data_IF_545107786461
#
_entry.id   IF_545107786461
#
_cell.length_a   1.000
_cell.length_b   1.000
_cell.length_c   1.000
_cell.angle_alpha   90.00
_cell.angle_beta   90.00
_cell.angle_gamma   90.00
#
_symmetry.space_group_name_H-M   'P 1'
#
loop_
_entity.id
_entity.type
_entity.pdbx_description
1 polymer ?
#
# COMPACT_ATOMS: atom_id res chain seq x y z
N UNK A 1 -58.94 -48.08 9.91
CA UNK A 1 -58.38 -46.71 10.00
C UNK A 1 -56.74 -46.52 10.25
N UNK A 2 -56.01 -46.81 8.97
CA UNK A 2 -54.46 -46.53 9.29
C UNK A 2 -54.21 -44.99 8.90
N UNK A 3 -53.35 -44.34 9.67
CA UNK A 3 -53.35 -43.14 9.37
C UNK A 3 -51.36 -43.47 8.90
N UNK A 4 -51.71 -43.10 7.35
CA UNK A 4 -50.34 -42.70 7.12
C UNK A 4 -49.02 -41.37 7.65
N UNK A 5 -48.75 -41.62 8.56
CA UNK A 5 -47.81 -40.44 8.96
C UNK A 5 -46.08 -39.94 7.71
N UNK A 6 -46.84 -39.04 7.25
CA UNK A 6 -46.26 -38.38 6.06
C UNK A 6 -45.13 -37.63 6.90
N UNK A 7 -44.23 -38.23 6.92
CA UNK A 7 -42.89 -37.68 7.33
C UNK A 7 -41.86 -36.57 6.12
N UNK A 8 -42.77 -34.79 6.75
CA UNK A 8 -42.30 -33.96 6.08
C UNK A 8 -40.87 -33.76 5.85
N UNK A 9 -39.76 -33.96 5.69
CA UNK A 9 -38.74 -33.99 5.42
C UNK A 9 -38.65 -32.43 4.48
N UNK A 10 -38.60 -31.41 5.12
CA UNK A 10 -38.24 -30.09 4.89
C UNK A 10 -36.67 -30.15 4.41
N UNK A 11 -36.80 -30.12 3.38
CA UNK A 11 -35.40 -29.80 2.80
C UNK A 11 -34.18 -29.01 3.46
N UNK A 12 -32.88 -29.36 3.98
CA UNK A 12 -32.36 -28.90 4.76
C UNK A 12 -31.91 -27.54 3.73
N UNK A 13 -32.45 -26.44 4.09
CA UNK A 13 -31.55 -25.26 3.49
C UNK A 13 -30.01 -25.25 3.49
N UNK A 14 -29.25 -25.46 2.39
CA UNK A 14 -28.39 -25.08 1.96
C UNK A 14 -27.68 -24.17 3.00
N UNK A 15 -26.76 -24.44 3.64
CA UNK A 15 -26.24 -23.33 4.68
C UNK A 15 -25.15 -22.23 3.42
N UNK A 16 -25.48 -21.17 2.92
CA UNK A 16 -25.35 -20.27 1.76
C UNK A 16 -23.72 -19.75 2.84
N UNK A 17 -22.77 -20.24 1.63
CA UNK A 17 -21.23 -20.17 2.26
C UNK A 17 -20.62 -18.10 2.26
N UNK A 18 -21.50 -17.97 1.64
CA UNK A 18 -21.32 -16.41 1.90
C UNK A 18 -22.77 -15.84 2.54
N UNK A 19 -22.54 -14.95 3.25
CA UNK A 19 -23.20 -13.87 4.33
C UNK A 19 -22.55 -13.04 4.59
N UNK A 20 -23.88 -12.17 4.57
CA UNK A 20 -23.69 -10.72 5.10
C UNK A 20 -23.96 -10.57 6.12
N UNK A 21 -22.99 -10.03 7.37
CA UNK A 21 -22.38 -9.78 8.43
C UNK A 21 -23.19 -8.49 9.36
N UNK A 22 -23.15 -7.36 8.25
CA UNK A 22 -23.84 -5.64 8.47
C UNK A 22 -23.70 -5.19 6.62
N UNK A 23 -23.51 -3.91 7.01
CA UNK A 23 -23.86 -3.65 5.54
C UNK A 23 -22.45 -3.31 4.78
N UNK A 24 -21.57 -3.63 5.92
CA UNK A 24 -20.42 -3.10 4.88
C UNK A 24 -19.47 -4.56 4.91
N UNK A 25 -19.86 -5.63 5.21
CA UNK A 25 -19.30 -6.98 5.60
C UNK A 25 -19.55 -8.22 5.18
N UNK A 26 -19.12 -8.68 4.19
CA UNK A 26 -19.56 -10.36 3.61
C UNK A 26 -18.19 -10.83 4.02
N UNK A 27 -18.96 -12.16 4.93
CA UNK A 27 -17.57 -13.68 4.83
C UNK A 27 -18.47 -14.72 3.98
N UNK A 28 -17.23 -14.74 3.81
CA UNK A 28 -16.83 -16.11 2.82
C UNK A 28 -16.53 -17.56 3.57
N UNK A 29 -17.38 -18.23 3.97
CA UNK A 29 -16.79 -19.53 4.30
C UNK A 29 -16.91 -20.64 3.32
N UNK A 30 -16.24 -22.03 4.00
CA UNK A 30 -16.23 -23.17 2.81
C UNK A 30 -15.36 -23.01 2.32
N UNK A 31 -15.44 -23.98 1.00
CA UNK A 31 -14.03 -24.23 -0.09
C UNK A 31 -14.62 -23.70 -1.34
N UNK A 32 -13.59 -22.88 -2.27
CA UNK A 32 -13.81 -22.39 -3.21
C UNK A 32 -14.01 -22.98 -4.95
N UNK A 33 -15.47 -23.05 -4.86
CA UNK A 33 -16.09 -23.83 -6.04
C UNK A 33 -17.07 -22.69 -7.05
N UNK A 34 -17.64 -23.14 -7.90
CA UNK A 34 -18.29 -22.72 -8.85
C UNK A 34 -19.52 -21.26 -8.11
N UNK A 35 -20.18 -22.46 -7.15
CA UNK A 35 -21.20 -22.19 -6.53
C UNK A 35 -21.13 -20.82 -5.45
N UNK A 36 -19.62 -20.77 -5.07
CA UNK A 36 -19.14 -19.76 -3.96
C UNK A 36 -18.92 -18.51 -4.95
N UNK A 37 -18.30 -18.54 -6.08
CA UNK A 37 -18.13 -17.44 -6.75
C UNK A 37 -19.79 -16.84 -7.39
N UNK A 38 -20.62 -17.78 -7.78
CA UNK A 38 -21.86 -17.24 -7.84
C UNK A 38 -22.53 -16.91 -6.84
N UNK A 39 -22.42 -17.15 -5.66
CA UNK A 39 -23.17 -16.29 -4.49
C UNK A 39 -22.31 -15.18 -3.88
N UNK A 40 -21.02 -15.12 -4.12
CA UNK A 40 -20.17 -13.93 -3.53
C UNK A 40 -20.65 -12.64 -4.96
N UNK A 41 -20.43 -13.07 -6.07
CA UNK A 41 -21.19 -11.93 -7.25
C UNK A 41 -22.51 -11.52 -7.02
N UNK A 42 -23.46 -11.98 -6.45
CA UNK A 42 -24.72 -11.83 -6.26
C UNK A 42 -24.90 -10.96 -4.82
N UNK A 43 -23.89 -11.31 -3.69
CA UNK A 43 -23.60 -10.60 -2.46
C UNK A 43 -23.13 -9.53 -3.16
N UNK A 44 -21.96 -9.21 -3.33
CA UNK A 44 -21.59 -7.98 -3.69
C UNK A 44 -22.30 -6.83 -4.61
N UNK A 45 -23.19 -7.67 -5.58
CA UNK A 45 -23.93 -6.48 -6.30
C UNK A 45 -25.38 -6.22 -6.06
N UNK A 46 -25.35 -6.41 -4.79
CA UNK A 46 -26.54 -6.13 -3.39
C UNK A 46 -25.83 -5.50 -2.62
N UNK A 47 -24.46 -5.24 -2.30
CA UNK A 47 -24.23 -4.62 -1.25
C UNK A 47 -23.87 -2.97 -1.60
N UNK A 48 -24.45 -2.34 -1.83
CA UNK A 48 -23.28 -1.39 -2.39
C UNK A 48 -22.12 -0.33 -1.17
N UNK A 49 -22.79 -0.65 -0.31
CA UNK A 49 -21.93 -0.36 1.13
C UNK A 49 -20.85 -1.20 1.15
N UNK A 50 -20.37 -2.01 0.70
CA UNK A 50 -19.55 -3.17 1.03
C UNK A 50 -18.04 -2.69 0.79
N UNK A 51 -17.24 -2.85 2.37
CA UNK A 51 -15.85 -2.42 2.07
C UNK A 51 -15.15 -3.78 2.24
N UNK A 52 -15.69 -4.66 3.06
CA UNK A 52 -14.75 -5.48 3.56
C UNK A 52 -15.56 -7.03 3.23
N UNK A 53 -14.04 -8.32 2.90
CA UNK A 53 -14.63 -9.42 2.84
C UNK A 53 -13.61 -10.46 3.79
N UNK A 54 -14.47 -10.73 4.88
CA UNK A 54 -13.94 -11.35 5.56
C UNK A 54 -13.82 -13.02 5.01
N UNK A 55 -12.64 -13.49 5.58
CA UNK A 55 -12.48 -14.90 5.07
C UNK A 55 -11.83 -15.93 6.17
N UNK A 56 -12.73 -17.16 6.01
CA UNK A 56 -12.68 -18.77 6.89
C UNK A 56 -12.65 -19.64 5.75
N UNK A 57 -11.41 -20.02 5.36
CA UNK A 57 -11.92 -21.37 3.92
C UNK A 57 -10.56 -21.69 4.18
N UNK A 58 -10.60 -23.32 3.99
CA UNK A 58 -9.68 -24.40 3.82
C UNK A 58 -8.98 -23.52 2.17
N UNK A 59 -9.32 -23.64 1.30
CA UNK A 59 -9.26 -23.33 -0.04
C UNK A 59 -10.31 -24.11 -0.78
N UNK A 60 -9.78 -24.09 -1.79
CA UNK A 60 -10.52 -25.13 -2.80
C UNK A 60 -10.16 -25.29 -4.42
N UNK A 61 -10.91 -24.13 -5.52
CA UNK A 61 -10.52 -24.56 -7.18
C UNK A 61 -9.68 -22.74 -6.98
N UNK A 62 -8.33 -23.05 -8.16
CA UNK A 62 -7.59 -22.01 -7.86
C UNK A 62 -8.28 -20.76 -9.20
N UNK A 63 -9.10 -21.54 -10.25
CA UNK A 63 -9.91 -20.64 -10.77
C UNK A 63 -11.27 -19.69 -10.34
N UNK A 64 -11.47 -20.47 -9.40
CA UNK A 64 -13.19 -19.82 -8.35
C UNK A 64 -12.05 -18.74 -7.47
N UNK A 65 -11.15 -19.00 -7.07
CA UNK A 65 -10.58 -18.13 -6.01
C UNK A 65 -9.82 -16.66 -6.97
N UNK A 66 -9.13 -16.84 -7.99
CA UNK A 66 -8.36 -15.98 -9.18
C UNK A 66 -10.15 -15.24 -9.51
N UNK A 67 -11.38 -15.49 -9.65
CA UNK A 67 -12.45 -15.11 -9.75
C UNK A 67 -12.90 -14.04 -8.66
N UNK A 68 -13.15 -14.61 -7.35
CA UNK A 68 -13.26 -14.13 -6.48
C UNK A 68 -12.31 -12.77 -6.20
N UNK A 69 -10.85 -13.04 -5.90
CA UNK A 69 -9.92 -12.10 -6.52
C UNK A 69 -9.89 -10.97 -6.83
N UNK A 70 -10.05 -11.19 -8.19
CA UNK A 70 -10.45 -10.26 -9.05
C UNK A 70 -11.19 -8.72 -8.94
N UNK A 71 -12.95 -10.09 -8.55
CA UNK A 71 -13.63 -9.23 -7.96
C UNK A 71 -13.17 -8.12 -6.35
N UNK A 72 -12.94 -8.81 -5.50
CA UNK A 72 -12.16 -7.82 -4.43
C UNK A 72 -11.33 -7.06 -4.85
N UNK A 73 -9.98 -6.98 -5.80
CA UNK A 73 -9.15 -6.57 -6.40
C UNK A 73 -10.39 -4.81 -7.14
N UNK A 74 -11.03 -5.31 -8.20
CA UNK A 74 -11.46 -4.42 -8.89
C UNK A 74 -12.27 -3.51 -8.05
N UNK A 75 -13.07 -3.60 -7.00
CA UNK A 75 -13.98 -2.97 -6.29
C UNK A 75 -12.93 -2.29 -5.16
N UNK A 76 -11.84 -2.56 -5.27
CA UNK A 76 -10.79 -2.28 -4.04
C UNK A 76 -11.60 -2.50 -2.40
N UNK A 77 -12.26 -3.89 -2.30
CA UNK A 77 -12.43 -4.07 -1.01
C UNK A 77 -11.18 -4.31 -0.13
N UNK A 78 -11.53 -4.46 1.14
CA UNK A 78 -10.51 -5.03 1.90
C UNK A 78 -11.07 -6.41 2.53
N UNK A 79 -9.83 -7.16 3.17
CA UNK A 79 -10.19 -8.57 2.97
C UNK A 79 -9.42 -8.75 4.59
N UNK A 80 -10.10 -9.61 5.21
CA UNK A 80 -9.90 -10.08 6.47
C UNK A 80 -9.71 -11.05 7.23
N UNK A 81 -8.99 -12.02 7.41
CA UNK A 81 -8.66 -13.22 8.25
C UNK A 81 -8.96 -12.81 9.75
N UNK A 82 -9.96 -12.78 10.64
CA UNK A 82 -10.43 -12.61 12.32
C UNK A 82 -9.94 -13.80 12.88
N UNK A 83 -9.21 -13.28 14.34
CA UNK A 83 -9.12 -14.15 14.88
C UNK A 83 -9.80 -15.58 15.04
N UNK A 84 -9.21 -16.78 15.09
CA UNK A 84 -9.70 -18.17 15.14
C UNK A 84 -10.46 -18.70 13.75
N UNK A 85 -10.34 -17.69 12.93
CA UNK A 85 -10.17 -18.83 11.51
C UNK A 85 -9.16 -18.56 10.54
N UNK A 86 -9.78 -19.00 9.58
CA UNK A 86 -8.22 -19.82 8.83
C UNK A 86 -8.72 -19.33 7.22
N UNK A 87 -7.25 -19.39 6.29
CA UNK A 87 -7.45 -19.04 4.80
C UNK A 87 -6.07 -19.50 4.37
N UNK A 88 -6.67 -20.86 3.80
CA UNK A 88 -5.85 -21.54 3.09
C UNK A 88 -5.77 -21.90 2.20
N UNK A 89 -4.26 -22.74 1.11
CA UNK A 89 -4.45 -22.72 -0.44
C UNK A 89 -4.66 -21.57 -1.16
N UNK A 90 -6.04 -22.00 -1.88
CA UNK A 90 -6.49 -21.17 -3.19
C UNK A 90 -7.74 -19.74 -2.02
N UNK A 91 -7.78 -19.76 -1.11
CA UNK A 91 -8.55 -18.96 -0.42
C UNK A 91 -7.43 -17.76 0.25
N UNK A 92 -5.71 -17.61 -0.03
CA UNK A 92 -4.90 -17.36 0.47
C UNK A 92 -4.89 -16.10 -0.71
N UNK A 93 -4.89 -16.79 -2.26
CA UNK A 93 -5.35 -15.57 -3.33
C UNK A 93 -6.63 -14.43 -3.50
N UNK A 94 -7.57 -15.12 -2.76
CA UNK A 94 -8.85 -13.65 -2.64
C UNK A 94 -8.34 -13.19 -1.36
N UNK A 95 -7.71 -13.23 -0.32
CA UNK A 95 -7.35 -12.69 0.33
C UNK A 95 -6.00 -11.37 0.29
N UNK A 96 -5.06 -12.14 -0.54
CA UNK A 96 -3.94 -10.86 -1.36
C UNK A 96 -4.31 -10.29 -2.55
N UNK A 97 -6.00 -10.31 -2.58
CA UNK A 97 -6.15 -9.18 -3.85
C UNK A 97 -7.24 -8.08 -2.75
N UNK A 98 -7.07 -8.24 -1.39
CA UNK A 98 -7.37 -6.68 -0.88
C UNK A 98 -6.84 -5.74 -1.15
N UNK A 99 -7.23 -4.48 -0.88
CA UNK A 99 -6.68 -3.16 -1.03
C UNK A 99 -6.00 -2.96 0.51
N UNK A 100 -6.30 -2.90 1.19
CA UNK A 100 -5.84 -3.27 2.87
C UNK A 100 -6.44 -4.47 3.01
N UNK A 101 -5.53 -5.35 3.98
CA UNK A 101 -5.47 -7.12 4.09
C UNK A 101 -4.57 -7.24 5.72
N UNK A 102 -5.73 -7.69 6.34
CA UNK A 102 -5.08 -8.00 7.92
C UNK A 102 -5.65 -9.82 8.22
N UNK A 103 -4.73 -10.48 8.79
CA UNK A 103 -4.27 -12.01 8.98
C UNK A 103 -4.36 -11.53 10.64
N UNK A 104 -5.57 -11.53 11.52
CA UNK A 104 -5.67 -12.13 13.08
C UNK A 104 -5.61 -13.58 12.92
N UNK A 105 -6.42 -14.55 11.98
CA UNK A 105 -6.19 -15.66 12.22
C UNK A 105 -4.77 -16.07 11.19
N UNK A 106 -5.31 -17.80 10.89
CA UNK A 106 -4.39 -18.20 10.22
C UNK A 106 -4.16 -17.88 8.70
N UNK A 107 -3.21 -17.56 8.26
CA UNK A 107 -2.87 -17.46 6.91
C UNK A 107 -2.08 -18.52 6.44
N UNK A 108 -2.35 -19.49 5.42
CA UNK A 108 -1.64 -20.47 4.76
C UNK A 108 -1.27 -20.56 3.27
N UNK A 109 -0.30 -20.81 2.93
CA UNK A 109 0.04 -21.28 1.45
C UNK A 109 0.64 -22.75 1.17
N UNK A 110 0.41 -23.14 -0.27
CA UNK A 110 1.49 -24.07 -0.48
C UNK A 110 0.89 -24.05 -2.99
N UNK A 111 2.07 -24.88 -2.75
CA UNK A 111 1.92 -24.58 -3.94
C UNK A 111 0.41 -25.55 -5.04
N UNK A 112 0.29 -24.99 -6.27
CA UNK A 112 -1.15 -24.95 -6.86
C UNK A 112 -0.83 -26.78 -7.50
N UNK A 113 -1.64 -27.96 -7.44
CA UNK A 113 -1.52 -29.05 -7.47
C UNK A 113 -2.74 -29.55 -8.04
N UNK A 114 -3.30 -31.25 -8.44
CA UNK A 114 -4.23 -31.58 -8.94
C UNK A 114 -4.80 -31.36 -10.76
N UNK A 115 -3.62 -30.71 -11.26
CA UNK A 115 -3.44 -30.66 -12.43
C UNK A 115 -2.72 -31.71 -13.26
N UNK A 116 -2.94 -33.04 -13.76
CA UNK A 116 -2.50 -34.06 -14.21
C UNK A 116 -1.81 -33.49 -15.28
N UNK A 117 -1.46 -32.47 -16.01
CA UNK A 117 -0.73 -32.37 -17.23
C UNK A 117 0.06 -31.18 -17.33
N UNK A 118 1.88 -31.47 -17.36
CA UNK A 118 2.72 -30.21 -16.61
C UNK A 118 2.32 -28.64 -17.35
N UNK A 119 1.85 -29.07 -18.61
CA UNK A 119 2.06 -27.78 -19.37
C UNK A 119 0.60 -26.67 -19.11
N UNK A 120 -0.41 -27.23 -18.21
CA UNK A 120 -1.80 -26.55 -18.18
C UNK A 120 -1.41 -26.61 -16.36
N UNK A 121 -0.55 -27.16 -15.77
CA UNK A 121 -0.10 -26.77 -14.62
C UNK A 121 1.23 -25.59 -14.22
N UNK A 122 1.78 -25.01 -15.14
CA UNK A 122 2.54 -24.33 -15.90
C UNK A 122 1.38 -22.97 -16.04
N UNK A 123 0.83 -22.80 -16.97
CA UNK A 123 -0.46 -21.80 -17.41
C UNK A 123 -1.24 -21.73 -15.72
N UNK A 124 -1.47 -22.35 -15.43
CA UNK A 124 -2.06 -22.45 -13.81
C UNK A 124 -1.06 -21.14 -13.12
N UNK A 125 0.18 -22.06 -12.63
CA UNK A 125 0.95 -21.29 -11.94
C UNK A 125 1.18 -19.67 -12.44
N UNK A 126 1.47 -19.62 -13.85
CA UNK A 126 1.44 -18.53 -14.66
C UNK A 126 0.43 -17.34 -14.21
N UNK A 127 -0.89 -17.97 -14.19
CA UNK A 127 -2.05 -17.03 -14.22
C UNK A 127 -2.13 -16.63 -12.19
N UNK A 128 -1.87 -17.43 -11.77
CA UNK A 128 -1.44 -17.34 -9.91
C UNK A 128 -0.29 -16.05 -9.90
N UNK A 129 0.61 -16.21 -10.27
CA UNK A 129 1.60 -15.35 -10.07
C UNK A 129 1.66 -13.97 -10.75
N UNK A 130 1.07 -13.73 -12.02
CA UNK A 130 0.08 -12.81 -12.58
C UNK A 130 -0.49 -12.14 -11.78
N UNK A 131 -1.42 -12.70 -11.54
CA UNK A 131 -2.78 -12.09 -9.51
C UNK A 131 -1.53 -11.46 -8.74
N UNK A 132 -0.89 -12.26 -8.07
CA UNK A 132 -0.43 -12.21 -6.69
C UNK A 132 0.93 -10.71 -7.07
N UNK A 133 1.12 -11.03 -8.03
CA UNK A 133 2.05 -9.44 -8.58
C UNK A 133 1.00 -7.96 -8.83
N UNK A 134 0.14 -8.62 -9.67
CA UNK A 134 -0.90 -7.52 -9.73
C UNK A 134 -1.41 -6.90 -8.62
N UNK A 135 -1.76 -7.45 -7.59
CA UNK A 135 -2.00 -7.63 -6.06
C UNK A 135 -0.94 -6.76 -4.64
N UNK A 136 0.92 -6.39 -5.57
CA UNK A 136 1.81 -6.12 -4.71
C UNK A 136 2.22 -7.26 -3.46
N UNK A 137 1.58 -8.75 -4.16
CA UNK A 137 2.36 -9.52 -3.02
C UNK A 137 3.74 -10.05 -3.00
N UNK A 138 4.51 -9.76 -1.47
CA UNK A 138 5.62 -9.82 -1.43
C UNK A 138 5.92 -11.00 -2.02
N UNK A 139 7.71 -10.73 -2.85
CA UNK A 139 8.15 -12.22 -3.30
C UNK A 139 8.47 -13.42 -2.11
N UNK A 140 8.43 -12.80 -1.05
CA UNK A 140 8.92 -13.65 0.13
C UNK A 140 7.55 -14.72 0.21
N UNK A 141 6.42 -14.00 0.15
CA UNK A 141 5.33 -15.02 0.14
C UNK A 141 5.41 -15.88 -1.17
N UNK A 142 5.05 -15.34 -1.88
CA UNK A 142 5.15 -15.80 -3.49
C UNK A 142 6.37 -17.33 -3.24
N UNK A 143 7.02 -17.24 -2.49
CA UNK A 143 8.12 -18.50 -2.62
C UNK A 143 8.02 -19.13 -1.77
N UNK A 144 7.57 -18.50 -0.47
CA UNK A 144 6.77 -19.50 0.69
C UNK A 144 6.15 -20.63 -0.39
N UNK A 145 4.89 -20.03 -0.88
CA UNK A 145 3.95 -20.86 -1.90
C UNK A 145 4.30 -21.80 -2.47
N UNK A 146 5.36 -21.35 -3.46
CA UNK A 146 5.90 -22.01 -4.14
C UNK A 146 6.71 -23.36 -3.97
N UNK A 147 7.35 -22.99 -2.93
CA UNK A 147 8.36 -24.07 -2.09
C UNK A 147 7.65 -24.88 -1.56
N UNK A 148 6.37 -25.07 -0.96
CA UNK A 148 5.63 -25.40 0.06
C UNK A 148 4.83 -26.91 -0.57
N UNK A 149 5.29 -28.06 -0.15
CA UNK A 149 4.04 -29.10 -1.12
C UNK A 149 3.16 -29.11 -0.98
N UNK A 150 2.13 -29.90 -1.62
CA UNK A 150 0.97 -30.01 -1.81
C UNK A 150 0.34 -30.50 -0.92
N UNK A 151 0.87 -31.43 0.00
CA UNK A 151 0.15 -32.23 1.17
C UNK A 151 0.80 -31.46 2.78
N UNK A 152 1.58 -30.48 2.27
CA UNK A 152 1.58 -29.05 3.66
C UNK A 152 1.16 -28.12 3.31
N UNK A 153 0.75 -27.41 4.44
CA UNK A 153 0.74 -25.90 4.44
C UNK A 153 1.83 -25.02 5.43
N UNK A 154 2.35 -24.14 4.51
CA UNK A 154 2.89 -23.18 5.35
C UNK A 154 2.29 -22.11 6.17
N UNK A 155 1.70 -22.03 6.89
CA UNK A 155 1.32 -21.17 8.03
C UNK A 155 2.12 -20.31 8.82
N UNK A 156 1.73 -18.49 8.14
CA UNK A 156 2.59 -17.48 8.29
C UNK A 156 2.33 -17.07 9.88
N UNK A 157 3.50 -16.54 10.36
CA UNK A 157 3.07 -15.93 12.27
C UNK A 157 2.65 -14.75 11.87
N UNK A 158 2.02 -14.63 13.08
CA UNK A 158 2.18 -12.75 13.08
C UNK A 158 3.12 -11.74 12.78
N UNK A 159 4.46 -12.40 13.05
CA UNK A 159 5.84 -11.40 13.08
C UNK A 159 6.08 -11.48 11.82
N UNK A 160 5.97 -12.71 10.87
CA UNK A 160 5.75 -12.98 9.64
C UNK A 160 4.91 -12.13 8.58
N UNK A 161 3.98 -11.91 8.82
CA UNK A 161 3.07 -11.21 8.31
C UNK A 161 2.46 -9.52 8.61
N UNK A 162 3.84 -9.16 9.40
CA UNK A 162 4.01 -7.98 9.80
C UNK A 162 5.31 -7.56 8.81
N UNK A 163 6.29 -8.39 9.30
CA UNK A 163 7.37 -8.25 8.37
C UNK A 163 7.35 -8.48 7.06
N UNK A 164 6.89 -9.22 6.58
CA UNK A 164 6.96 -9.02 5.09
C UNK A 164 5.83 -8.13 4.26
N UNK A 165 5.07 -7.51 5.06
CA UNK A 165 3.86 -6.16 4.73
C UNK A 165 2.98 -7.13 3.91
N UNK A 166 2.72 -8.36 4.47
CA UNK A 166 1.89 -8.88 4.07
C UNK A 166 0.37 -8.41 4.50
N UNK A 167 0.30 -8.30 5.84
CA UNK A 167 -0.84 -7.46 6.38
C UNK A 167 -0.58 -5.54 5.67
N UNK A 168 -1.58 -5.35 5.13
CA UNK A 168 -1.64 -4.09 5.25
C UNK A 168 -2.80 -2.93 5.20
N UNK A 169 -2.91 -2.24 6.44
CA UNK A 169 -4.29 -1.37 7.17
C UNK A 169 -4.02 -0.37 6.46
N UNK A 170 -5.55 0.13 6.36
CA UNK A 170 -5.73 1.41 6.23
C UNK A 170 -5.26 2.43 6.66
N UNK A 171 -4.56 3.31 5.88
CA UNK A 171 -3.03 4.23 6.13
C UNK A 171 -1.79 3.57 6.03
N UNK A 172 -1.51 2.46 5.96
CA UNK A 172 -0.54 1.41 5.50
C UNK A 172 -0.74 1.47 3.75
N UNK A 173 0.39 2.30 3.11
CA UNK A 173 0.94 2.38 2.04
C UNK A 173 0.59 1.13 1.26
N UNK A 174 -0.36 0.77 -0.28
CA UNK A 174 -0.20 -0.40 -0.89
C UNK A 174 1.56 -0.87 -1.35
N UNK A 175 1.80 -2.00 -1.27
CA UNK A 175 3.33 -2.58 -2.11
C UNK A 175 3.40 -1.68 -3.46
N UNK A 176 2.53 -1.27 -4.26
CA UNK A 176 2.36 -0.62 -5.56
C UNK A 176 2.22 1.01 -5.30
N UNK A 177 2.19 1.77 -4.24
CA UNK A 177 2.06 3.10 -3.67
C UNK A 177 3.56 3.73 -3.43
N UNK A 178 4.10 3.11 -2.71
CA UNK A 178 5.57 3.49 -2.72
C UNK A 178 6.89 2.52 -2.29
N UNK A 179 7.41 2.51 -3.07
CA UNK A 179 9.00 1.72 -3.23
C UNK A 179 9.85 2.41 -1.90
N UNK A 180 10.53 0.97 -1.04
CA UNK A 180 11.85 0.91 -0.63
C UNK A 180 11.97 1.34 0.17
N UNK A 181 11.03 2.04 1.50
CA UNK A 181 11.64 2.64 2.73
C UNK A 181 10.80 1.95 4.12
N UNK A 182 11.62 1.01 5.00
CA UNK A 182 11.20 1.30 6.10
C UNK A 182 11.85 2.05 7.41
N UNK A 183 11.04 2.39 8.60
CA UNK A 183 10.97 3.56 9.20
C UNK A 183 11.73 3.00 10.41
N UNK A 184 12.71 3.50 10.64
CA UNK A 184 13.88 3.03 11.75
C UNK A 184 13.35 4.05 13.03
N UNK A 185 13.34 5.59 12.71
CA UNK A 185 13.10 6.38 13.86
C UNK A 185 12.36 7.62 13.49
N UNK A 186 11.01 7.96 14.08
CA UNK A 186 10.17 8.96 13.17
C UNK A 186 9.95 9.79 14.30
N UNK A 187 9.47 10.86 14.05
CA UNK A 187 8.87 11.90 14.81
C UNK A 187 7.56 12.91 14.37
N UNK A 188 6.49 12.67 14.72
CA UNK A 188 5.62 13.60 13.74
C UNK A 188 5.04 15.06 14.62
N UNK A 189 5.18 16.15 13.78
CA UNK A 189 5.16 17.14 14.47
C UNK A 189 3.88 17.92 13.62
N UNK A 190 2.74 17.70 14.15
CA UNK A 190 1.70 18.13 13.54
C UNK A 190 1.59 17.14 12.14
N UNK A 191 1.82 18.04 11.13
CA UNK A 191 1.29 17.16 9.85
C UNK A 191 2.95 16.25 9.70
N UNK A 192 3.98 17.09 9.68
CA UNK A 192 5.26 16.53 9.33
C UNK A 192 6.10 15.92 9.86
N UNK A 193 6.29 14.27 9.30
CA UNK A 193 7.02 13.23 9.54
C UNK A 193 8.22 13.51 9.51
N UNK A 194 8.95 13.88 10.29
CA UNK A 194 10.56 13.76 10.01
C UNK A 194 11.08 12.67 10.99
N UNK A 195 12.44 11.54 10.51
CA UNK A 195 13.09 10.54 11.06
C UNK A 195 14.19 9.88 10.60
N UNK A 196 14.96 8.90 10.81
CA UNK A 196 15.19 8.15 9.68
C UNK A 196 14.87 6.91 9.46
N UNK A 197 15.11 6.85 8.09
CA UNK A 197 13.95 5.22 6.94
C UNK A 197 15.80 4.95 6.94
N UNK A 198 14.95 3.23 6.24
CA UNK A 198 15.96 2.47 5.81
C UNK A 198 15.42 2.42 4.62
N UNK A 199 16.55 2.18 3.41
CA UNK A 199 16.42 1.91 1.92
C UNK A 199 16.59 0.51 1.76
N UNK A 200 15.09 -0.09 1.72
CA UNK A 200 15.45 -1.60 1.82
C UNK A 200 15.42 -1.96 0.35
N UNK A 201 15.83 -1.38 -0.39
CA UNK A 201 16.51 -2.05 -1.77
C UNK A 201 18.04 -1.82 -1.22
N UNK A 202 18.64 -0.87 -1.12
CA UNK A 202 20.28 -0.76 -0.13
C UNK A 202 20.53 -0.93 0.62
N UNK A 203 19.75 -1.39 1.76
CA UNK A 203 20.17 -1.65 3.26
C UNK A 203 20.54 -0.16 3.74
N UNK A 204 20.47 1.09 2.96
CA UNK A 204 21.37 1.93 3.74
C UNK A 204 20.49 3.27 4.08
N UNK A 205 20.57 3.89 5.81
CA UNK A 205 19.59 4.51 6.42
C UNK A 205 19.75 5.74 5.72
N UNK A 206 18.83 6.71 5.28
CA UNK A 206 18.77 7.72 5.35
C UNK A 206 17.62 8.84 6.27
N UNK A 207 17.58 10.18 5.64
CA UNK A 207 16.86 11.05 6.59
C UNK A 207 15.89 12.05 5.72
N UNK A 208 14.78 11.45 6.28
CA UNK A 208 13.61 12.30 5.45
C UNK A 208 12.76 13.32 6.47
N UNK A 209 12.12 14.44 5.64
CA UNK A 209 11.27 15.58 6.51
C UNK A 209 9.82 15.42 5.26
N UNK A 210 8.67 14.86 5.57
CA UNK A 210 7.62 14.63 4.25
C UNK A 210 6.17 15.13 5.36
N UNK A 211 5.83 16.37 4.74
CA UNK A 211 4.51 16.39 5.51
C UNK A 211 3.10 15.31 4.64
N UNK A 212 2.41 15.04 5.72
CA UNK A 212 1.06 14.09 5.15
C UNK A 212 0.06 15.07 5.24
N UNK A 213 -0.26 16.25 4.98
CA UNK A 213 -1.45 17.32 4.61
C UNK A 213 -0.82 17.84 3.98
N UNK A 214 0.10 18.47 2.88
CA UNK A 214 0.37 19.20 1.93
C UNK A 214 -0.28 18.16 1.17
N UNK A 215 -0.99 18.40 -0.43
CA UNK A 215 -1.23 18.10 -1.61
C UNK A 215 -0.62 19.32 -2.88
N UNK A 216 -0.18 18.60 -3.78
CA UNK A 216 0.81 17.39 -4.21
C UNK A 216 1.37 17.28 -2.75
N UNK A 217 2.07 16.31 -2.62
CA UNK A 217 2.79 15.80 -1.32
C UNK A 217 4.50 16.44 -1.59
N UNK A 218 5.17 16.69 -0.63
CA UNK A 218 6.51 17.30 -0.50
C UNK A 218 7.38 16.77 0.48
N UNK A 219 8.58 16.80 -0.04
CA UNK A 219 9.21 15.41 1.22
C UNK A 219 10.50 15.81 0.38
N UNK A 220 11.42 16.04 1.61
CA UNK A 220 12.56 16.30 1.67
C UNK A 220 13.75 15.34 2.15
N UNK A 221 14.98 14.48 1.24
CA UNK A 221 15.54 13.72 1.39
C UNK A 221 17.10 14.03 1.70
N UNK A 222 17.88 13.15 2.37
CA UNK A 222 19.11 13.36 2.82
C UNK A 222 19.66 11.85 2.54
N UNK A 223 21.07 11.63 2.20
CA UNK A 223 21.24 10.23 2.27
C UNK A 223 22.56 10.59 3.03
N UNK A 224 23.39 10.21 3.85
CA UNK A 224 24.20 10.90 4.69
C UNK A 224 25.38 10.01 4.12
N UNK A 225 25.45 9.02 3.26
CA UNK A 225 26.55 8.04 3.38
C UNK A 225 26.67 8.30 1.86
N UNK A 226 26.35 9.31 1.11
CA UNK A 226 26.68 9.72 -0.64
C UNK A 226 26.82 11.04 -0.28
N UNK A 227 26.30 11.78 0.84
CA UNK A 227 25.87 12.96 1.23
C UNK A 227 25.15 13.97 0.13
N UNK A 228 24.28 13.52 -0.45
CA UNK A 228 23.08 13.96 -1.11
C UNK A 228 22.41 14.25 -0.74
N UNK A 229 21.36 15.54 -1.12
CA UNK A 229 20.34 16.26 -0.73
C UNK A 229 19.25 16.28 -1.62
N UNK A 230 17.65 16.29 -1.86
CA UNK A 230 17.06 16.17 -2.49
C UNK A 230 15.60 16.76 -2.28
N UNK A 231 14.57 17.17 -2.83
CA UNK A 231 13.36 17.62 -2.69
C UNK A 231 12.48 16.88 -3.89
N UNK A 232 11.61 16.46 -3.02
CA UNK A 232 10.46 16.16 -4.15
C UNK A 232 8.96 16.75 -4.08
N UNK A 233 8.21 16.67 -5.51
CA UNK A 233 7.00 17.12 -5.16
C UNK A 233 6.26 15.63 -6.04
N UNK A 234 5.43 15.21 -5.36
CA UNK A 234 4.86 14.08 -5.60
C UNK A 234 3.03 14.12 -5.71
N UNK A 235 2.29 13.72 -6.61
CA UNK A 235 1.02 14.07 -6.64
C UNK A 235 0.25 12.41 -6.73
N UNK A 236 -0.74 12.06 -6.63
CA UNK A 236 -1.25 10.68 -6.20
C UNK A 236 -1.79 10.38 -7.65
N UNK A 237 -2.73 11.21 -7.95
CA UNK A 237 -3.45 10.89 -9.27
C UNK A 237 -2.90 11.92 -10.62
N UNK A 238 -1.97 12.05 -10.94
CA UNK A 238 -1.34 13.18 -11.76
C UNK A 238 -0.14 12.31 -12.21
N UNK A 239 -0.28 12.27 -13.51
CA UNK A 239 1.29 12.24 -14.45
C UNK A 239 1.53 13.23 -15.22
N UNK A 240 3.15 12.83 -15.51
CA UNK A 240 3.82 14.39 -16.23
C UNK A 240 4.73 13.22 -17.33
N UNK A 241 4.64 13.96 -18.64
CA UNK A 241 5.55 13.41 -19.55
C UNK A 241 7.24 13.49 -18.83
N UNK A 242 7.93 12.90 -18.84
CA UNK A 242 9.35 12.81 -18.58
C UNK A 242 10.20 13.50 -19.30
N UNK A 243 11.11 14.24 -18.42
CA UNK A 243 12.15 15.31 -19.15
C UNK A 243 12.82 16.08 -17.83
N UNK A 244 13.27 17.44 -18.10
CA UNK A 244 13.48 17.95 -17.14
C UNK A 244 12.66 19.87 -17.12
N UNK A 245 12.47 20.48 -16.01
CA UNK A 245 11.93 21.58 -16.10
C UNK A 245 13.06 22.83 -15.20
N UNK A 246 12.63 23.95 -15.60
CA UNK A 246 13.19 24.83 -14.21
C UNK A 246 12.14 25.61 -13.66
N UNK A 247 11.97 25.07 -11.96
CA UNK A 247 11.11 25.78 -11.33
C UNK A 247 11.82 26.29 -10.38
N UNK A 248 10.89 27.35 -9.62
CA UNK A 248 11.14 28.53 -8.79
C UNK A 248 10.60 27.91 -7.56
N UNK A 249 11.19 28.37 -6.81
CA UNK A 249 10.89 27.87 -5.04
C UNK A 249 10.96 29.07 -4.60
N UNK A 250 9.56 29.53 -3.68
CA UNK A 250 9.47 30.86 -3.23
C UNK A 250 8.54 30.75 -1.71
N UNK A 251 9.47 31.95 -1.13
CA UNK A 251 9.54 31.54 0.50
C UNK A 251 8.95 32.93 0.70
N UNK A 252 7.77 33.02 1.31
CA UNK A 252 6.98 34.41 1.18
C UNK A 252 7.13 34.14 2.89
N UNK A 253 7.46 35.54 3.78
CA UNK A 253 6.95 35.82 5.23
C UNK A 253 6.78 37.34 5.33
N UNK A 254 5.63 37.14 5.96
CA UNK A 254 4.84 38.52 6.18
C UNK A 254 5.70 39.74 6.65
N UNK A 255 5.70 40.88 5.91
CA UNK A 255 6.56 42.12 5.65
C UNK A 255 7.44 42.17 5.64
N UNK A 256 8.44 41.04 5.12
CA UNK A 256 9.64 41.01 4.31
C UNK A 256 9.99 40.73 2.95
N UNK A 257 10.93 41.28 2.31
CA UNK A 257 11.34 40.55 0.97
C UNK A 257 10.82 39.06 0.54
N UNK A 258 10.54 39.00 -0.55
CA UNK A 258 10.47 37.41 -0.78
C UNK A 258 11.39 36.85 -1.22
N UNK A 259 12.00 35.58 -0.92
CA UNK A 259 13.46 34.80 -0.89
C UNK A 259 13.21 33.58 -1.90
N UNK A 260 13.68 33.51 -2.93
CA UNK A 260 12.72 32.57 -3.85
C UNK A 260 14.84 32.37 -4.81
N UNK A 261 14.30 30.61 -5.28
CA UNK A 261 15.57 30.42 -5.70
C UNK A 261 15.63 29.10 -7.04
N UNK A 262 16.02 29.41 -7.90
CA UNK A 262 15.71 28.85 -8.70
C UNK A 262 16.67 26.87 -8.75
N UNK A 263 16.05 26.03 -9.28
CA UNK A 263 15.81 24.93 -9.11
C UNK A 263 15.77 23.83 -10.61
N UNK A 264 16.80 23.25 -11.02
CA UNK A 264 16.61 22.46 -12.25
C UNK A 264 15.63 20.78 -11.60
N UNK A 265 14.83 20.71 -11.87
CA UNK A 265 14.05 19.45 -11.43
C UNK A 265 14.10 18.38 -12.75
N UNK A 266 14.16 17.62 -12.31
CA UNK A 266 13.97 16.22 -13.02
C UNK A 266 12.42 15.57 -12.62
N UNK A 267 11.20 15.41 -14.24
CA UNK A 267 10.00 15.22 -14.28
C UNK A 267 10.27 14.05 -14.42
N UNK A 268 9.40 13.16 -13.18
CA UNK A 268 9.05 11.59 -12.71
C UNK A 268 7.48 12.03 -13.25
N UNK A 269 7.43 10.51 -13.18
CA UNK A 269 6.09 10.25 -13.86
C UNK A 269 4.65 10.17 -13.04
N UNK A 270 4.97 10.74 -11.88
CA UNK A 270 3.79 11.31 -10.55
C UNK A 270 4.25 12.44 -10.31
N UNK A 271 5.84 12.93 -10.45
CA UNK A 271 5.78 13.94 -9.91
C UNK A 271 7.56 15.10 -10.47
N UNK A 272 7.94 15.80 -9.02
CA UNK A 272 9.55 16.54 -9.43
C UNK A 272 10.13 16.46 -8.87
N UNK A 273 11.59 15.97 -9.11
CA UNK A 273 12.59 15.51 -8.25
C UNK A 273 13.77 16.53 -8.36
N UNK A 274 14.17 17.11 -7.07
CA UNK A 274 15.27 18.05 -7.68
C UNK A 274 15.89 18.24 -6.48
N UNK A 275 17.54 19.09 -6.68
CA UNK A 275 18.86 18.32 -5.88
C UNK A 275 18.51 19.96 -5.05
N UNK A 276 18.42 19.98 -3.37
CA UNK A 276 18.61 21.01 -2.81
C UNK A 276 19.59 22.12 -3.07
N UNK A 277 19.52 23.41 -2.91
CA UNK A 277 20.67 24.15 -3.38
C UNK A 277 21.81 24.33 -2.74
N UNK A 278 22.74 23.65 -3.31
CA UNK A 278 24.07 22.67 -2.94
C UNK A 278 25.19 24.42 -2.90
N UNK A 279 25.54 25.73 -2.99
CA UNK A 279 26.07 26.12 -2.94
C UNK A 279 27.14 26.70 -1.46
N UNK A 280 27.88 25.50 -1.44
CA UNK A 280 28.30 25.36 -0.06
C UNK A 280 27.44 25.10 1.36
N UNK A 281 27.95 25.16 2.38
CA UNK A 281 27.16 25.08 3.43
C UNK A 281 26.59 25.95 3.85
N UNK A 282 26.30 27.10 3.04
CA UNK A 282 25.60 28.25 3.05
C UNK A 282 24.36 28.43 2.72
N UNK A 283 24.53 27.38 1.70
CA UNK A 283 23.53 27.57 0.38
C UNK A 283 21.88 26.40 1.17
N UNK A 284 22.70 25.35 1.66
CA UNK A 284 21.27 24.15 2.16
C UNK A 284 21.09 24.97 3.48
N UNK A 285 21.96 25.93 4.16
CA UNK A 285 21.14 26.46 5.42
C UNK A 285 20.21 27.51 4.82
N UNK A 286 20.82 27.93 3.94
CA UNK A 286 19.77 29.05 3.30
C UNK A 286 18.46 28.83 3.23
N UNK A 287 18.48 27.40 2.36
CA UNK A 287 17.08 27.13 2.18
C UNK A 287 16.27 26.87 3.62
N UNK A 288 16.87 25.99 4.26
CA UNK A 288 16.43 24.95 5.42
C UNK A 288 16.25 26.00 6.43
N UNK A 289 16.89 27.47 6.56
CA UNK A 289 16.12 28.78 7.19
C UNK A 289 15.04 29.51 6.49
N UNK A 290 15.12 29.86 5.57
CA UNK A 290 13.92 30.36 4.33
C UNK A 290 12.34 29.08 4.54
N UNK A 291 12.72 28.02 4.66
CA UNK A 291 11.91 26.94 4.68
C UNK A 291 11.30 26.88 6.18
N UNK A 292 11.84 27.18 7.11
CA UNK A 292 11.51 27.36 8.78
C UNK A 292 11.06 28.38 9.30
N UNK A 293 11.25 29.52 8.44
CA UNK A 293 10.74 30.92 8.64
C UNK A 293 9.62 31.55 8.04
N UNK A 294 9.43 30.80 6.73
CA UNK A 294 8.66 31.51 5.69
C UNK A 294 6.72 30.93 6.88
N UNK A 295 5.62 31.40 6.20
CA UNK A 295 4.15 31.11 6.46
C UNK A 295 4.04 30.30 4.86
N UNK A 296 4.47 30.98 3.92
CA UNK A 296 4.17 30.56 2.52
C UNK A 296 4.90 30.01 2.03
N UNK A 297 4.71 28.41 1.21
CA UNK A 297 6.36 28.46 0.40
C UNK A 297 5.41 27.55 -0.71
N UNK A 298 5.75 28.58 -1.97
CA UNK A 298 5.43 28.42 -3.46
C UNK A 298 6.28 27.88 -4.23
N UNK A 299 5.77 26.57 -5.41
CA UNK A 299 6.83 26.50 -6.49
C UNK A 299 5.93 27.11 -7.93
N UNK A 300 6.49 27.50 -8.46
CA UNK A 300 6.40 28.36 -10.29
C UNK A 300 7.03 27.44 -10.89
N UNK A 301 6.80 27.69 -12.11
CA UNK A 301 7.41 27.53 -13.09
C UNK A 301 7.78 28.98 -13.72
N UNK A 302 8.55 28.98 -14.71
CA UNK A 302 9.07 30.09 -15.52
C UNK A 302 8.46 30.94 -16.26
N UNK A 303 7.17 30.55 -16.39
CA UNK A 303 5.84 31.09 -16.93
C UNK A 303 5.28 32.19 -15.80
N UNK A 304 5.56 31.80 -14.79
CA UNK A 304 4.72 32.49 -13.50
C UNK A 304 3.38 31.58 -13.16
N UNK A 305 2.97 30.44 -13.31
CA UNK A 305 2.11 29.70 -13.31
C UNK A 305 2.81 29.31 -12.19
N UNK A 306 1.65 29.13 -10.91
CA UNK A 306 2.27 27.88 -9.89
C UNK A 306 1.43 26.79 -9.76
N UNK A 307 2.61 25.74 -9.28
CA UNK A 307 2.46 24.22 -9.57
C UNK A 307 2.46 24.23 -8.37
N UNK A 308 2.67 24.36 -6.76
CA UNK A 308 1.94 24.05 -5.52
C UNK A 308 1.88 25.44 -4.87
N UNK A 309 1.53 25.23 -4.04
CA UNK A 309 1.42 26.31 -2.83
C UNK A 309 0.69 25.77 -1.82
N UNK A 310 2.33 26.08 -0.57
CA UNK A 310 2.10 25.28 0.66
C UNK A 310 1.84 26.60 2.23
N UNK A 311 1.13 26.06 2.48
CA UNK A 311 1.25 26.47 4.23
C UNK A 311 2.22 26.02 4.32
N UNK A 312 3.59 26.65 5.47
CA UNK A 312 4.45 26.15 6.46
C UNK A 312 4.20 26.28 7.73
N UNK A 313 3.14 26.19 8.25
CA UNK A 313 2.90 26.53 9.30
C UNK A 313 2.47 24.51 10.24
N UNK A 314 3.15 25.35 11.60
CA UNK A 314 4.13 24.30 11.97
C UNK A 314 5.11 23.18 11.55
N UNK A 315 5.96 23.88 10.45
CA UNK A 315 6.75 23.12 9.58
C UNK A 315 8.22 23.33 10.88
N UNK A 316 8.02 24.40 11.96
CA UNK A 316 9.53 24.94 12.13
C UNK A 316 10.36 24.23 13.32
N UNK A 317 9.55 22.63 13.62
CA UNK A 317 9.72 21.85 14.68
C UNK A 317 10.25 20.40 14.18
N UNK A 318 9.91 20.49 12.92
CA UNK A 318 10.00 19.13 11.87
C UNK A 318 11.50 19.67 11.39
N UNK A 319 11.73 21.00 10.84
CA UNK A 319 12.80 21.62 10.25
C UNK A 319 14.01 21.66 10.69
N UNK A 320 13.54 22.14 12.22
CA UNK A 320 14.76 22.38 13.16
C UNK A 320 15.46 20.48 13.39
N UNK A 321 14.48 19.41 13.70
CA UNK A 321 14.55 18.03 13.96
C UNK A 321 15.24 17.64 12.54
N UNK A 322 15.41 17.60 11.47
CA UNK A 322 15.71 17.38 10.08
C UNK A 322 16.95 18.44 10.13
N UNK A 323 17.29 19.04 10.65
CA UNK A 323 18.14 19.79 10.65
C UNK A 323 19.43 19.39 11.57
N UNK A 324 18.69 19.09 13.06
CA UNK A 324 19.83 18.27 13.80
C UNK A 324 19.81 16.90 13.43
N UNK A 325 19.23 15.96 12.70
CA UNK A 325 19.71 14.91 11.83
C UNK A 325 21.11 15.05 11.04
N UNK A 326 20.91 16.40 10.46
CA UNK A 326 21.95 16.51 9.43
C UNK A 326 22.91 16.63 10.37
N UNK A 327 22.61 17.23 11.22
CA UNK A 327 24.18 17.68 12.47
C UNK A 327 25.17 16.25 12.96
N UNK A 328 24.09 15.09 13.35
CA UNK A 328 24.61 14.33 13.70
C UNK A 328 25.18 13.31 12.63
N UNK A 329 25.32 13.61 11.03
CA UNK A 329 26.45 12.69 10.69
C UNK A 329 27.44 12.16 10.61
#
# INVERSE_FOLDING_TARGET
>A
IGVLFWCLISPLKAISEVARLDDKTIRITGEFDAKLVSEFHAAVATAPNVTTVELHSPGGQVYSALEIARIIHKLRLNTWITSGSECHSACSIAFLAGKHRLADGLLGVHQVSGVNDASLTQSVISDVFDALRKFGTPDALVSRMLRTPPDDIYVFSADELEKLGINRRSGDISADDLPHLQVLTSTLNQDWLTGTFLNTRTLKPFFAMESRSLNPAFRIVYYPHSNISFGEIIWEDREFPLGQTDLRLIFERRGEETVWVRIRADVEQNGFAFDLPSDGASGLTSFFSAFAYAHEFRVQDFAGRTIADYSLAGSLRATEQFMSLLRQR
#
